data_IF_424969107271
#
_entry.id   IF_424969107271
#
_cell.length_a   1.000
_cell.length_b   1.000
_cell.length_c   1.000
_cell.angle_alpha   90.00
_cell.angle_beta   90.00
_cell.angle_gamma   90.00
#
_symmetry.space_group_name_H-M   'P 1'
#
loop_
_entity.id
_entity.type
_entity.pdbx_description
1 polymer ?
#
# COMPACT_ATOMS: atom_id res chain seq x y z
N UNK A 1 -11.26 -2.22 -1.38
CA UNK A 1 -9.34 -2.68 -1.87
C UNK A 1 -9.06 -1.45 -2.84
N UNK A 2 -9.61 -0.85 -4.16
CA UNK A 2 -8.99 0.13 -4.50
C UNK A 2 -8.80 1.32 -3.68
N UNK A 3 -9.52 1.49 -2.66
CA UNK A 3 -9.56 2.82 -2.08
C UNK A 3 -7.89 2.94 -1.65
N UNK A 4 -7.24 1.48 -1.09
CA UNK A 4 -5.89 1.49 -0.37
C UNK A 4 -4.67 1.81 -2.00
N UNK A 5 -4.21 1.49 -2.84
CA UNK A 5 -4.10 1.48 -3.77
C UNK A 5 -3.42 3.02 -3.73
N UNK A 6 -5.06 3.56 -4.28
CA UNK A 6 -4.94 5.52 -4.16
C UNK A 6 -4.70 6.12 -3.25
N UNK A 7 -4.49 5.44 -1.93
CA UNK A 7 -4.03 6.38 -1.08
C UNK A 7 -2.48 6.83 -0.21
N UNK A 8 -1.34 6.57 -1.28
CA UNK A 8 -0.02 6.27 -0.71
C UNK A 8 0.31 5.58 0.24
N UNK A 9 -0.62 5.06 0.47
CA UNK A 9 -0.49 3.78 2.08
C UNK A 9 0.81 3.36 2.56
N UNK A 10 1.92 3.02 1.40
CA UNK A 10 3.15 3.28 2.49
C UNK A 10 3.50 4.21 3.42
N UNK A 11 3.59 5.50 2.58
CA UNK A 11 4.10 6.59 2.92
C UNK A 11 3.10 7.01 4.29
N UNK A 12 1.45 6.79 4.52
CA UNK A 12 1.34 6.73 5.49
C UNK A 12 1.50 6.35 6.69
N UNK A 13 1.52 4.75 6.18
CA UNK A 13 1.50 3.71 7.33
C UNK A 13 2.64 3.95 8.03
N UNK A 14 3.78 4.76 7.59
CA UNK A 14 5.37 4.52 7.85
C UNK A 14 5.76 5.73 8.20
N UNK A 15 5.06 7.13 7.71
CA UNK A 15 5.06 8.31 7.79
C UNK A 15 6.57 8.78 7.16
N UNK A 16 7.30 8.19 6.15
CA UNK A 16 8.09 8.13 5.44
C UNK A 16 7.91 8.52 3.93
N UNK A 17 8.78 9.22 3.43
CA UNK A 17 8.60 9.09 1.96
C UNK A 17 9.65 8.20 1.25
N UNK A 18 9.09 7.42 0.36
CA UNK A 18 9.60 6.26 -0.60
C UNK A 18 10.63 6.57 -1.43
N UNK A 19 11.71 6.15 -1.61
CA UNK A 19 12.70 6.71 -3.03
C UNK A 19 11.65 6.61 -4.16
N UNK A 20 11.89 7.52 -5.43
CA UNK A 20 10.68 6.84 -6.39
C UNK A 20 10.83 5.93 -7.36
N UNK A 21 12.31 5.13 -7.05
CA UNK A 21 12.68 3.45 -7.47
C UNK A 21 12.77 2.71 -5.99
N UNK A 22 11.97 1.38 -6.20
CA UNK A 22 11.90 0.39 -5.04
C UNK A 22 13.52 -0.42 -5.91
N UNK A 23 13.85 -0.93 -4.68
CA UNK A 23 14.56 -1.69 -5.23
C UNK A 23 14.17 -3.14 -4.10
N UNK A 24 14.81 -3.91 -4.58
CA UNK A 24 14.82 -5.35 -4.32
C UNK A 24 14.61 -5.71 -2.50
N UNK A 25 15.73 -5.22 -2.22
CA UNK A 25 15.09 -4.99 -0.49
C UNK A 25 14.00 -3.99 -0.21
N UNK A 26 13.44 -3.31 -0.91
CA UNK A 26 12.37 -2.56 -0.70
C UNK A 26 11.05 -3.23 -0.77
N UNK A 27 10.83 -3.65 -1.46
CA UNK A 27 9.82 -5.34 -1.91
C UNK A 27 9.90 -6.15 -0.75
N UNK A 28 11.22 -6.50 -0.78
CA UNK A 28 11.48 -7.59 0.71
C UNK A 28 10.79 -7.38 2.17
N UNK A 29 11.07 -6.00 2.54
CA UNK A 29 11.02 -5.05 3.87
C UNK A 29 9.71 -4.84 3.65
N UNK A 30 8.62 -4.60 2.60
CA UNK A 30 7.36 -4.25 2.76
C UNK A 30 6.88 -5.46 2.75
N UNK A 31 6.51 -6.40 2.07
CA UNK A 31 6.11 -8.17 2.15
C UNK A 31 6.49 -8.61 3.36
N UNK A 32 7.53 -8.63 3.85
CA UNK A 32 8.09 -9.32 5.31
C UNK A 32 7.34 -9.05 5.78
N UNK A 33 7.22 -7.91 6.54
CA UNK A 33 7.19 -6.73 7.81
C UNK A 33 8.32 -6.86 9.21
N UNK A 34 8.25 -7.37 10.08
CA UNK A 34 8.99 -6.50 11.22
C UNK A 34 9.76 -7.83 11.43
N UNK A 35 9.26 -8.73 11.15
CA UNK A 35 9.66 -10.14 11.90
C UNK A 35 11.03 -10.94 11.05
N UNK A 36 10.64 -10.35 9.78
CA UNK A 36 11.99 -11.09 9.42
C UNK A 36 13.31 -11.50 9.44
N UNK A 37 14.27 -12.77 9.76
CA UNK A 37 15.52 -12.66 9.79
C UNK A 37 16.17 -12.21 8.96
N UNK A 38 17.50 -11.82 9.15
CA UNK A 38 18.91 -11.74 8.24
C UNK A 38 18.66 -12.73 6.77
N UNK A 39 18.28 -13.59 7.14
CA UNK A 39 18.77 -15.34 6.02
C UNK A 39 17.49 -14.98 5.33
N UNK A 40 16.02 -14.88 5.93
CA UNK A 40 14.83 -14.49 5.31
C UNK A 40 15.26 -13.81 4.36
N UNK A 41 15.31 -12.18 4.75
CA UNK A 41 15.37 -10.96 4.22
C UNK A 41 16.27 -11.37 2.19
N UNK A 42 17.82 -12.35 2.96
CA UNK A 42 18.44 -12.02 1.63
C UNK A 42 18.27 -13.16 0.90
N UNK A 43 17.10 -14.09 1.11
CA UNK A 43 16.54 -15.03 0.44
C UNK A 43 14.94 -14.08 -0.35
N UNK A 44 14.76 -13.38 0.53
CA UNK A 44 13.49 -12.14 -0.40
C UNK A 44 14.34 -11.94 -1.32
N UNK A 45 15.25 -10.83 -0.78
CA UNK A 45 15.63 -10.30 -1.81
C UNK A 45 16.46 -10.48 -3.40
N UNK A 46 16.64 -12.01 -3.36
CA UNK A 46 16.61 -12.89 -4.83
C UNK A 46 15.58 -12.67 -5.21
N UNK A 47 15.00 -13.67 -4.77
CA UNK A 47 13.54 -13.50 -5.10
C UNK A 47 12.83 -12.61 -5.47
N UNK A 48 13.05 -11.52 -4.89
CA UNK A 48 12.68 -10.49 -5.41
C UNK A 48 12.75 -9.57 -6.62
N UNK A 49 14.18 -9.69 -6.59
CA UNK A 49 15.38 -9.24 -7.81
C UNK A 49 14.54 -9.79 -9.07
N UNK A 50 14.42 -11.27 -9.18
CA UNK A 50 14.25 -12.05 -10.35
C UNK A 50 12.83 -12.09 -10.43
N UNK A 51 11.89 -11.76 -9.40
CA UNK A 51 10.63 -11.23 -10.01
C UNK A 51 10.69 -10.10 -10.53
N UNK A 52 11.31 -8.82 -10.00
CA UNK A 52 11.38 -7.63 -10.65
C UNK A 52 11.30 -7.35 -12.18
N UNK A 53 12.97 -8.17 -12.95
CA UNK A 53 13.39 -8.50 -13.83
C UNK A 53 12.45 -9.20 -15.07
N UNK A 54 11.62 -10.06 -14.29
CA UNK A 54 10.66 -11.21 -14.88
C UNK A 54 9.42 -10.28 -15.34
N UNK A 55 9.01 -9.22 -14.83
CA UNK A 55 7.73 -8.45 -14.87
C UNK A 55 7.99 -6.98 -15.38
N UNK A 56 9.08 -6.87 -15.40
CA UNK A 56 9.98 -5.36 -15.64
C UNK A 56 9.61 -4.32 -14.52
N UNK A 57 9.83 -4.53 -13.67
CA UNK A 57 9.07 -3.79 -12.15
C UNK A 57 10.81 -2.82 -11.84
N UNK A 58 11.92 -2.78 -12.48
CA UNK A 58 13.03 -1.73 -11.95
C UNK A 58 13.01 -0.68 -12.23
N UNK A 59 12.00 -0.29 -13.21
CA UNK A 59 11.50 1.48 -13.00
C UNK A 59 10.16 1.25 -13.10
N UNK A 60 9.57 2.84 -12.68
CA UNK A 60 8.33 2.79 -12.28
C UNK A 60 7.94 3.31 -14.01
N UNK A 61 6.27 2.33 -13.97
CA UNK A 61 5.81 2.49 -15.52
C UNK A 61 4.85 2.92 -15.40
N UNK A 62 3.72 3.92 -16.34
CA UNK A 62 2.94 4.33 -16.59
C UNK A 62 2.79 6.29 -15.86
N UNK A 63 3.89 6.80 -15.60
CA UNK A 63 3.80 7.93 -14.82
C UNK A 63 3.53 7.36 -13.04
N UNK A 64 3.08 6.69 -12.62
CA UNK A 64 2.32 6.20 -11.34
C UNK A 64 4.05 6.15 -10.00
N UNK A 65 3.32 6.18 -9.37
CA UNK A 65 4.86 5.93 -8.20
C UNK A 65 4.86 4.46 -8.14
N UNK A 66 6.50 4.13 -7.93
CA UNK A 66 6.36 3.10 -8.01
C UNK A 66 6.39 2.25 -6.61
N UNK A 67 5.91 2.76 -5.76
CA UNK A 67 5.38 2.47 -4.82
C UNK A 67 3.48 2.10 -4.46
N UNK A 68 3.33 2.80 -5.49
CA UNK A 68 1.66 2.72 -5.73
C UNK A 68 1.81 0.98 -6.86
N UNK A 69 2.42 1.54 -7.50
CA UNK A 69 2.44 0.14 -8.23
C UNK A 69 2.84 -1.17 -7.78
N UNK A 70 4.10 -1.28 -6.97
CA UNK A 70 4.03 -2.34 -6.24
C UNK A 70 2.99 -2.44 -5.80
N UNK A 71 2.23 -1.58 -4.56
CA UNK A 71 0.74 -2.05 -3.92
C UNK A 71 -0.22 -2.45 -4.51
N UNK A 72 0.04 -2.71 -5.88
CA UNK A 72 -1.48 -2.83 -6.63
C UNK A 72 -1.10 -3.93 -7.41
N UNK A 73 0.01 -4.10 -7.98
CA UNK A 73 0.92 -5.40 -8.85
C UNK A 73 1.07 -6.52 -7.49
N UNK A 74 1.81 -6.43 -6.70
CA UNK A 74 2.22 -7.26 -5.82
C UNK A 74 1.61 -7.76 -4.36
N UNK A 75 1.14 -6.46 -4.22
CA UNK A 75 0.78 -6.57 -2.57
C UNK A 75 -1.13 -7.27 -2.27
N UNK A 76 -1.75 -6.63 -3.74
CA UNK A 76 -2.91 -6.51 -4.14
C UNK A 76 -2.93 -7.90 -4.38
N UNK A 77 -2.72 -8.65 -5.25
CA UNK A 77 -2.26 -9.75 -6.29
C UNK A 77 -1.88 -11.31 -5.04
N UNK A 78 -1.21 -10.70 -4.31
CA UNK A 78 -0.84 -12.12 -3.14
C UNK A 78 -1.58 -11.55 -1.69
N UNK A 79 -1.97 -10.60 -0.57
CA UNK A 79 -2.18 -10.45 0.14
C UNK A 79 -3.68 -10.16 0.35
N UNK A 80 -3.95 -9.40 -1.15
CA UNK A 80 -5.73 -9.31 -0.74
C UNK A 80 -6.24 -10.13 -1.47
N UNK A 81 -5.93 -10.79 -2.46
CA UNK A 81 -5.98 -11.82 -3.10
C UNK A 81 -6.30 -13.08 -2.23
N UNK A 82 -5.44 -13.37 -1.07
CA UNK A 82 -6.16 -14.31 -0.55
C UNK A 82 -7.07 -14.32 1.02
N UNK A 83 -6.83 -12.88 1.59
CA UNK A 83 -7.59 -12.29 2.29
C UNK A 83 -9.26 -12.59 1.61
N UNK A 84 -9.38 -12.19 0.02
CA UNK A 84 -10.50 -11.95 -0.57
C UNK A 84 -10.98 -13.30 -0.43
N UNK A 85 -10.20 -14.43 -1.19
CA UNK A 85 -10.59 -15.90 -1.23
C UNK A 85 -10.75 -16.60 0.28
N UNK A 86 -9.96 -16.48 0.91
CA UNK A 86 -10.81 -16.65 2.23
C UNK A 86 -12.31 -16.39 2.57
N UNK A 87 -12.59 -15.17 2.79
CA UNK A 87 -13.77 -14.97 2.56
C UNK A 87 -14.78 -14.95 2.37
N UNK A 88 -14.64 -15.23 0.77
CA UNK A 88 -15.18 -16.20 -0.32
C UNK A 88 -16.03 -17.47 0.24
N UNK A 89 -15.33 -17.98 0.99
CA UNK A 89 -15.69 -19.12 1.41
C UNK A 89 -17.26 -18.94 2.38
N UNK A 90 -17.28 -17.91 2.60
CA UNK A 90 -18.44 -17.62 4.06
C UNK A 90 -19.64 -16.65 3.78
N UNK A 91 -18.68 -15.59 2.41
CA UNK A 91 -19.36 -14.66 2.09
C UNK A 91 -19.46 -14.21 0.55
N UNK A 92 -20.18 -14.10 0.22
CA UNK A 92 -20.47 -13.19 -1.45
C UNK A 92 -19.69 -12.15 -1.41
N UNK A 93 -18.69 -11.94 -2.00
CA UNK A 93 -17.65 -10.36 -2.08
C UNK A 93 -18.16 -10.16 -3.04
N UNK A 94 -18.62 -8.92 -3.14
CA UNK A 94 -18.11 -7.88 -4.79
C UNK A 94 -16.97 -6.48 -4.10
N UNK A 95 -16.24 -6.06 -5.13
CA UNK A 95 -15.73 -5.03 -5.44
C UNK A 95 -15.97 -4.28 -6.56
N UNK A 96 -17.13 -3.24 -6.08
CA UNK A 96 -17.95 -2.21 -7.40
C UNK A 96 -16.84 -1.12 -7.67
N UNK A 97 -15.77 -1.05 -7.21
CA UNK A 97 -14.67 0.06 -7.56
C UNK A 97 -13.27 -1.14 -8.08
N UNK A 98 -14.11 -2.55 -8.54
CA UNK A 98 -12.63 -2.94 -9.09
C UNK A 98 -12.39 -3.06 -10.66
N UNK A 99 -12.03 -1.51 -11.04
CA UNK A 99 -12.71 -1.36 -12.24
C UNK A 99 -10.92 -0.66 -13.01
N UNK A 100 -10.26 -1.11 -13.65
CA UNK A 100 -8.76 -0.56 -13.69
C UNK A 100 -8.72 0.61 -14.45
N UNK A 101 -9.95 1.04 -15.09
CA UNK A 101 -9.67 2.66 -15.69
C UNK A 101 -10.26 3.79 -14.21
N UNK A 102 -10.56 3.40 -12.93
CA UNK A 102 -11.05 4.01 -12.20
C UNK A 102 -9.91 3.95 -11.12
N UNK A 103 -8.79 3.59 -10.89
CA UNK A 103 -7.67 3.04 -10.27
C UNK A 103 -6.25 3.90 -11.05
N UNK A 104 -6.68 4.07 -12.50
CA UNK A 104 -5.62 4.59 -13.28
C UNK A 104 -6.05 5.97 -13.13
N UNK A 105 -7.08 6.31 -13.40
CA UNK A 105 -7.80 7.64 -13.09
C UNK A 105 -7.43 8.33 -11.85
N UNK A 106 -7.64 7.69 -10.85
CA UNK A 106 -7.70 8.07 -9.30
C UNK A 106 -5.82 8.20 -8.70
N UNK A 107 -5.17 7.54 -9.69
CA UNK A 107 -3.43 7.38 -9.31
C UNK A 107 -3.24 8.71 -10.30
N UNK A 108 -3.70 9.29 -10.98
CA UNK A 108 -3.42 10.67 -11.70
C UNK A 108 -3.42 12.13 -10.95
N UNK A 109 -4.36 11.54 -9.40
CA UNK A 109 -4.39 12.86 -8.69
C UNK A 109 -3.61 12.93 -7.93
N UNK A 110 -3.12 14.58 -7.99
CA UNK A 110 -2.20 15.02 -7.11
C UNK A 110 -1.81 13.98 -5.90
N UNK A 111 -0.65 14.17 -5.71
CA UNK A 111 -0.02 13.00 -4.24
C UNK A 111 -0.62 13.08 -2.71
N UNK A 112 -0.41 14.94 -3.19
CA UNK A 112 -1.18 15.29 -1.41
C UNK A 112 -2.34 14.98 -1.30
N UNK A 113 -3.20 15.35 -2.60
CA UNK A 113 -4.38 14.79 -2.29
C UNK A 113 -5.29 13.59 -2.15
N UNK A 114 -4.09 12.87 -2.53
CA UNK A 114 -4.79 11.21 -2.40
C UNK A 114 -3.99 10.70 -0.89
N UNK A 115 -2.71 11.58 -0.50
CA UNK A 115 -2.23 11.15 0.94
C UNK A 115 -3.59 11.58 2.12
N UNK A 116 -3.99 12.90 1.67
CA UNK A 116 -4.70 13.25 2.48
C UNK A 116 -6.12 12.74 2.89
N UNK A 117 -6.46 12.04 2.07
CA UNK A 117 -7.71 11.23 1.79
C UNK A 117 -9.23 11.68 1.39
N UNK A 118 -8.52 13.06 1.21
CA UNK A 118 -9.51 14.60 0.57
C UNK A 118 -10.15 13.74 -0.85
N UNK A 119 -9.58 13.05 -1.53
CA UNK A 119 -10.13 12.21 -3.21
C UNK A 119 -11.43 11.34 -2.76
N UNK A 120 -11.21 10.24 -1.42
CA UNK A 120 -12.21 9.47 -0.98
C UNK A 120 -13.21 10.27 -0.23
N UNK A 121 -13.21 11.23 0.65
CA UNK A 121 -13.96 12.05 1.05
C UNK A 121 -15.41 12.85 0.04
N UNK A 122 -14.33 13.38 -0.99
CA UNK A 122 -14.87 14.23 -1.97
C UNK A 122 -15.66 13.29 -2.39
N UNK A 123 -15.55 12.19 -2.87
CA UNK A 123 -16.61 11.20 -3.85
C UNK A 123 -17.79 10.49 -2.57
N UNK A 124 -17.20 10.81 -1.42
CA UNK A 124 -18.47 10.11 -0.73
C UNK A 124 -19.27 10.88 -0.50
N UNK A 125 -18.81 12.56 -0.41
CA UNK A 125 -19.65 13.61 0.22
C UNK A 125 -20.61 13.91 -1.54
N UNK A 126 -19.86 13.96 -2.61
CA UNK A 126 -20.49 13.98 -3.81
C UNK A 126 -21.75 12.88 -4.07
N UNK A 127 -21.20 11.41 -3.55
CA UNK A 127 -22.11 10.42 -3.63
C UNK A 127 -23.68 10.49 -2.62
N UNK A 128 -22.91 10.79 -1.26
CA UNK A 128 -23.74 11.20 -0.47
C UNK A 128 -23.52 11.79 0.96
N UNK A 129 -24.39 12.61 1.05
CA UNK A 129 -23.77 14.03 2.29
C UNK A 129 -24.03 13.25 3.37
N UNK A 130 -25.39 12.65 3.59
CA UNK A 130 -25.88 12.03 4.69
C UNK A 130 -24.89 11.49 5.44
N UNK A 131 -24.26 10.73 4.70
CA UNK A 131 -22.72 9.53 5.02
C UNK A 131 -21.83 9.92 5.12
N UNK A 132 -21.28 11.49 4.45
CA UNK A 132 -20.34 12.31 4.57
C UNK A 132 -20.79 12.76 6.13
N UNK A 133 -22.04 13.94 6.16
CA UNK A 133 -21.68 14.57 7.24
C UNK A 133 -22.37 13.60 8.84
N UNK A 134 -22.36 12.34 8.63
CA UNK A 134 -22.66 11.42 9.92
C UNK A 134 -20.70 11.10 10.69
N UNK A 135 -20.04 12.13 9.55
CA UNK A 135 -18.48 11.61 10.62
C UNK A 135 -18.10 10.67 10.86
N UNK A 136 -18.12 9.50 10.28
CA UNK A 136 -17.56 8.10 10.62
C UNK A 136 -16.43 7.87 10.38
N UNK A 137 -15.56 8.47 11.73
CA UNK A 137 -14.14 9.45 12.25
C UNK A 137 -13.51 7.52 12.74
N UNK A 138 -12.36 6.87 11.96
CA UNK A 138 -11.97 5.96 12.63
C UNK A 138 -11.10 6.47 14.11
N UNK A 139 -11.48 6.37 15.19
CA UNK A 139 -10.58 6.68 16.53
C UNK A 139 -9.57 6.12 16.04
N UNK A 140 -8.73 7.44 16.38
CA UNK A 140 -7.25 7.17 16.84
C UNK A 140 -7.25 6.79 17.80
N UNK A 141 -7.17 5.57 17.74
CA UNK A 141 -6.22 4.13 19.64
C UNK A 141 -5.14 5.05 19.65
N UNK A 142 -5.16 5.72 20.67
CA UNK A 142 -3.28 5.76 21.69
C UNK A 142 -2.30 4.52 21.02
N UNK A 143 -3.39 3.58 21.37
CA UNK A 143 -2.15 1.67 21.42
C UNK A 143 -2.03 1.71 19.96
N UNK A 144 -2.54 2.31 18.82
CA UNK A 144 -2.27 2.28 17.73
C UNK A 144 -1.17 3.35 17.27
N UNK A 145 -1.29 4.81 17.86
CA UNK A 145 -0.12 5.43 17.38
C UNK A 145 1.34 4.97 18.01
N UNK A 146 1.38 4.40 19.09
CA UNK A 146 2.70 4.01 19.62
C UNK A 146 3.24 3.12 18.63
N UNK A 147 1.78 1.90 18.37
CA UNK A 147 2.64 0.63 17.39
C UNK A 147 3.54 1.08 16.22
N UNK A 148 2.40 2.52 15.71
CA UNK A 148 3.06 3.11 14.28
C UNK A 148 4.27 3.61 14.74
N UNK A 149 4.62 4.16 15.39
CA UNK A 149 5.78 4.84 16.27
C UNK A 149 7.20 3.69 15.77
N UNK A 150 7.04 3.14 16.93
CA UNK A 150 7.57 1.52 16.78
C UNK A 150 7.98 1.18 15.36
N UNK A 151 7.08 0.62 14.57
CA UNK A 151 6.57 0.29 13.12
C UNK A 151 8.41 1.55 12.47
N UNK A 152 7.33 2.91 12.32
CA UNK A 152 8.39 3.69 11.51
C UNK A 152 9.75 3.12 11.93
N UNK A 153 10.03 3.42 13.33
CA UNK A 153 11.50 3.46 13.38
C UNK A 153 12.32 2.28 12.95
N UNK A 154 11.76 0.95 13.12
CA UNK A 154 12.17 0.13 12.76
C UNK A 154 12.27 -0.52 11.51
N UNK A 155 11.54 0.44 10.38
CA UNK A 155 11.40 0.26 8.99
C UNK A 155 12.69 1.04 8.78
N UNK A 156 12.76 2.44 9.83
CA UNK A 156 14.07 3.12 9.31
C UNK A 156 15.34 2.95 9.68
N UNK A 157 15.43 2.25 10.66
CA UNK A 157 16.43 0.97 11.17
C UNK A 157 17.18 0.01 9.77
N UNK A 158 16.04 -0.95 9.52
CA UNK A 158 15.96 -1.75 8.66
C UNK A 158 16.40 -1.54 7.36
N UNK A 159 15.83 -0.07 6.64
CA UNK A 159 16.15 0.78 5.50
C UNK A 159 17.83 1.24 5.19
N UNK A 160 17.78 1.60 6.65
CA UNK A 160 19.65 2.13 6.57
C UNK A 160 20.72 1.34 6.94
N UNK A 161 20.11 0.66 7.77
CA UNK A 161 21.35 -0.64 8.51
C UNK A 161 22.27 -1.54 7.32
N UNK A 162 22.04 -1.36 6.20
CA UNK A 162 23.18 -1.69 4.80
C UNK A 162 23.43 -0.55 3.79
N UNK A 163 24.23 0.17 4.15
CA UNK A 163 25.05 0.50 3.24
C UNK A 163 26.70 -0.21 3.07
#
# INVERSE_FOLDING_TARGET
>A
WISEIVRVFFERKYGMKFPDRLTPRHFSILQTRYFASPSLLRKSDKIYGEYMKKFDLEEPKFNFEHTDLYYWEVRMSSWGMMVTQSLDLCHRITFPFNNRRLVELMLTLPREYRKSDKAHQDIIKYANKEIYDADIHILNNYFHSGRIMLEKIYFKYRTFLKK
#
